data_IF_965825823750
#
_entry.id   IF_965825823750
#
_cell.length_a   1.000
_cell.length_b   1.000
_cell.length_c   1.000
_cell.angle_alpha   90.00
_cell.angle_beta   90.00
_cell.angle_gamma   90.00
#
_symmetry.space_group_name_H-M   'P 1'
#
loop_
_entity.id
_entity.type
_entity.pdbx_description
1 polymer ?
#
# COMPACT_ATOMS: atom_id res chain seq x y z
N UNK A 1 -2.45 -48.62 20.98
CA UNK A 1 -3.07 -46.64 20.56
C UNK A 1 -2.02 -46.34 20.16
N UNK A 2 -2.64 -45.84 18.54
CA UNK A 2 -1.55 -44.70 18.31
C UNK A 2 -1.28 -43.37 19.01
N UNK A 3 -0.67 -42.42 19.02
CA UNK A 3 -0.16 -41.38 19.73
C UNK A 3 -1.39 -40.38 18.83
N UNK A 4 -1.61 -40.71 17.85
CA UNK A 4 -2.77 -39.57 17.60
C UNK A 4 -3.93 -39.65 18.01
N UNK A 5 -4.66 -40.88 18.46
CA UNK A 5 -5.96 -41.24 19.12
C UNK A 5 -5.70 -40.85 20.79
N UNK A 6 -4.56 -40.15 21.29
CA UNK A 6 -4.71 -39.91 22.43
C UNK A 6 -4.43 -38.56 22.58
N UNK A 7 -3.46 -37.97 21.73
CA UNK A 7 -3.56 -36.10 21.22
C UNK A 7 -5.17 -35.48 20.58
N UNK A 8 -5.77 -36.49 20.37
CA UNK A 8 -7.64 -36.42 19.65
C UNK A 8 -8.69 -36.27 20.98
N UNK A 9 -8.23 -37.56 21.90
CA UNK A 9 -8.69 -37.69 23.26
C UNK A 9 -8.28 -36.35 24.23
N UNK A 10 -7.12 -35.64 24.39
CA UNK A 10 -6.77 -34.80 24.97
C UNK A 10 -7.11 -33.43 24.21
N UNK A 11 -7.05 -33.40 23.08
CA UNK A 11 -7.63 -32.27 22.74
C UNK A 11 -8.82 -32.07 23.11
N UNK A 12 -10.41 -32.83 22.94
CA UNK A 12 -11.76 -32.96 23.18
C UNK A 12 -11.38 -32.71 24.84
N UNK A 13 -10.37 -33.21 25.79
CA UNK A 13 -10.86 -32.98 27.17
C UNK A 13 -10.32 -31.59 27.29
N UNK A 14 -9.26 -30.96 27.13
CA UNK A 14 -8.76 -29.60 27.49
C UNK A 14 -8.85 -28.37 26.94
N UNK A 15 -9.41 -28.75 26.07
CA UNK A 15 -9.57 -27.58 25.09
C UNK A 15 -8.50 -27.03 24.24
N UNK A 16 -8.27 -27.45 23.21
CA UNK A 16 -7.72 -27.79 21.86
C UNK A 16 -6.59 -26.73 22.16
N UNK A 17 -6.98 -25.19 22.43
CA UNK A 17 -5.44 -24.43 22.52
C UNK A 17 -4.63 -24.68 23.31
N UNK A 18 -4.65 -25.55 24.19
CA UNK A 18 -2.99 -25.69 25.12
C UNK A 18 -2.04 -26.99 24.17
N UNK A 19 -2.63 -27.65 23.14
CA UNK A 19 -1.96 -28.69 22.37
C UNK A 19 -1.32 -28.05 20.63
N UNK A 20 -2.29 -27.11 20.87
CA UNK A 20 -1.33 -25.83 19.72
C UNK A 20 -0.37 -25.43 19.75
N UNK A 21 0.25 -25.01 21.40
CA UNK A 21 1.23 -24.17 21.82
C UNK A 21 2.45 -25.15 21.97
N UNK A 22 3.18 -25.06 21.34
CA UNK A 22 4.76 -25.46 21.60
C UNK A 22 5.89 -24.72 22.69
N UNK A 23 5.82 -23.10 22.69
CA UNK A 23 6.39 -22.65 23.58
C UNK A 23 5.47 -21.06 24.29
N UNK A 24 5.46 -20.86 25.07
CA UNK A 24 4.74 -19.31 25.76
C UNK A 24 6.06 -18.36 25.90
N UNK A 25 5.77 -17.40 25.14
CA UNK A 25 6.92 -16.34 24.98
C UNK A 25 6.55 -15.41 25.66
N UNK A 26 5.29 -15.24 26.63
CA UNK A 26 5.52 -14.06 27.32
C UNK A 26 4.16 -13.19 26.60
N UNK A 27 3.86 -12.08 27.17
CA UNK A 27 3.03 -11.35 26.92
C UNK A 27 1.59 -11.27 25.83
N UNK A 28 1.36 -12.71 26.14
CA UNK A 28 0.21 -12.96 24.70
C UNK A 28 0.98 -13.88 23.39
N UNK A 29 2.40 -13.74 23.31
CA UNK A 29 2.77 -14.27 22.44
C UNK A 29 3.08 -15.56 22.70
N UNK A 30 2.77 -16.76 21.57
CA UNK A 30 3.17 -18.17 21.69
C UNK A 30 3.67 -18.57 20.47
N UNK A 31 4.70 -19.46 20.24
CA UNK A 31 5.22 -20.70 19.26
C UNK A 31 4.02 -21.72 19.30
N UNK A 32 3.48 -22.22 17.74
CA UNK A 32 2.75 -22.99 17.42
C UNK A 32 3.46 -24.01 17.16
N UNK A 33 2.94 -25.54 17.24
CA UNK A 33 3.11 -26.65 17.17
C UNK A 33 2.38 -26.90 15.56
N UNK A 34 3.02 -26.89 14.18
CA UNK A 34 2.98 -26.97 13.05
C UNK A 34 3.71 -27.74 12.15
N UNK A 35 3.30 -28.58 11.22
CA UNK A 35 4.00 -28.92 10.41
C UNK A 35 4.76 -28.66 9.38
N UNK A 36 6.25 -29.18 9.65
CA UNK A 36 7.68 -29.07 9.05
C UNK A 36 6.94 -28.58 7.24
N UNK A 37 6.11 -29.44 6.69
CA UNK A 37 5.35 -29.06 5.09
C UNK A 37 4.76 -27.52 5.32
N UNK A 38 4.15 -27.14 6.74
CA UNK A 38 3.58 -25.47 6.03
C UNK A 38 4.43 -24.60 6.64
N UNK A 39 5.84 -25.01 7.47
CA UNK A 39 6.66 -23.84 7.25
C UNK A 39 7.56 -23.76 5.69
N UNK A 40 7.86 -25.01 4.71
CA UNK A 40 8.16 -24.58 3.64
C UNK A 40 7.51 -24.08 2.70
N UNK A 41 6.18 -23.91 2.72
CA UNK A 41 4.83 -23.68 2.35
C UNK A 41 4.85 -21.98 2.48
N UNK A 42 5.06 -21.63 3.90
CA UNK A 42 5.47 -20.01 4.02
C UNK A 42 6.55 -19.36 3.40
N UNK A 43 7.34 -19.91 2.86
CA UNK A 43 7.87 -19.27 1.44
C UNK A 43 7.55 -18.73 0.45
N UNK A 44 5.98 -19.66 0.29
CA UNK A 44 5.93 -19.38 -0.85
C UNK A 44 3.92 -18.57 -1.40
N UNK A 45 4.07 -17.96 0.32
CA UNK A 45 3.07 -16.64 0.36
C UNK A 45 3.33 -15.85 -0.04
N UNK A 46 4.41 -15.09 -0.16
CA UNK A 46 5.00 -14.02 -0.66
C UNK A 46 5.18 -14.34 -2.01
N UNK A 47 4.54 -13.83 -3.01
CA UNK A 47 4.83 -13.62 -4.31
C UNK A 47 5.07 -12.45 -5.28
N UNK A 48 5.24 -11.63 -4.79
CA UNK A 48 5.34 -9.61 -4.87
C UNK A 48 5.24 -9.20 -3.70
N UNK A 49 5.50 -8.00 -4.20
CA UNK A 49 5.80 -6.86 -3.31
C UNK A 49 4.33 -6.56 -2.63
N UNK A 50 2.92 -6.56 -3.09
CA UNK A 50 2.44 -6.21 -3.20
C UNK A 50 1.59 -7.13 -1.78
N UNK A 51 1.71 -8.53 -2.01
CA UNK A 51 2.04 -9.49 -0.95
C UNK A 51 2.28 -8.62 0.55
N UNK A 52 3.75 -8.45 0.16
CA UNK A 52 4.02 -7.79 1.59
C UNK A 52 3.05 -7.24 2.43
N UNK A 53 3.13 -5.90 1.71
CA UNK A 53 1.89 -4.89 2.24
C UNK A 53 0.85 -5.91 2.79
N UNK A 54 -0.16 -5.97 1.83
CA UNK A 54 -1.48 -7.04 2.20
C UNK A 54 -0.54 -7.67 3.99
N UNK A 55 0.10 -9.22 3.84
CA UNK A 55 0.21 -9.45 5.57
C UNK A 55 0.80 -8.02 6.45
N UNK A 56 1.16 -7.06 6.22
CA UNK A 56 1.81 -6.10 7.12
C UNK A 56 0.28 -5.20 7.95
N UNK A 57 -0.85 -4.85 6.67
CA UNK A 57 -1.77 -4.20 6.81
C UNK A 57 -3.12 -5.36 7.15
N UNK A 58 -2.64 -6.56 7.31
CA UNK A 58 -3.06 -7.44 8.17
C UNK A 58 -2.89 -7.66 9.54
N UNK A 59 -1.65 -7.97 9.77
CA UNK A 59 -0.92 -7.49 11.01
C UNK A 59 -1.31 -6.30 12.35
N UNK A 60 -1.37 -5.06 11.24
CA UNK A 60 -1.52 -3.96 12.05
C UNK A 60 -3.25 -3.93 12.76
N UNK A 61 -3.96 -4.41 11.17
CA UNK A 61 -5.95 -4.68 11.77
C UNK A 61 -5.58 -5.63 13.29
N UNK A 62 -5.28 -6.57 12.98
CA UNK A 62 -5.01 -7.76 14.07
C UNK A 62 -4.16 -7.48 15.27
N UNK A 63 -3.34 -6.66 15.48
CA UNK A 63 -2.99 -5.77 16.30
C UNK A 63 -3.95 -4.54 16.79
N UNK A 64 -5.51 -4.69 16.59
CA UNK A 64 -6.30 -3.70 16.75
C UNK A 64 -5.89 -2.01 16.39
N UNK A 65 -4.57 -1.79 15.63
CA UNK A 65 -4.70 -0.59 15.18
C UNK A 65 -6.27 0.01 14.44
N UNK A 66 -5.94 1.23 14.46
CA UNK A 66 -7.43 2.60 13.89
C UNK A 66 -6.45 3.09 12.85
N UNK A 67 -5.03 3.30 12.59
CA UNK A 67 -4.62 4.06 11.67
C UNK A 67 -3.52 3.31 11.18
N UNK A 68 -3.21 3.64 10.19
CA UNK A 68 -2.01 2.88 9.33
C UNK A 68 -1.41 3.60 8.30
N UNK A 69 -0.01 4.00 7.82
CA UNK A 69 0.82 4.56 7.55
C UNK A 69 1.60 4.03 6.69
N UNK A 70 1.54 3.88 5.59
CA UNK A 70 2.31 3.33 4.24
C UNK A 70 3.61 4.14 3.65
N UNK A 71 4.59 4.25 4.06
CA UNK A 71 5.84 4.86 2.92
C UNK A 71 6.21 4.02 2.47
N UNK A 72 6.68 4.70 1.20
CA UNK A 72 7.11 3.73 -0.35
C UNK A 72 8.06 4.52 -1.28
N UNK A 73 9.53 3.80 -1.38
CA UNK A 73 10.43 4.75 -2.29
C UNK A 73 10.76 3.47 -3.25
N UNK A 74 11.49 3.65 -4.53
CA UNK A 74 12.17 2.91 -5.13
C UNK A 74 13.44 3.78 -5.63
N UNK A 75 14.46 2.84 -5.43
CA UNK A 75 15.76 3.25 -5.69
C UNK A 75 16.27 2.04 -6.74
N UNK A 76 16.92 2.01 -7.92
CA UNK A 76 16.70 1.44 -9.10
C UNK A 76 15.83 0.28 -8.86
N UNK A 77 16.41 -1.11 -8.52
CA UNK A 77 16.21 -2.23 -8.46
C UNK A 77 15.62 -2.55 -7.05
N UNK A 78 15.58 -1.78 -6.01
CA UNK A 78 15.23 -1.70 -4.10
C UNK A 78 13.84 -1.21 -4.06
N UNK A 79 12.90 -1.43 -3.66
CA UNK A 79 11.78 -0.91 -2.85
C UNK A 79 12.05 -0.94 -1.72
N UNK A 80 12.06 0.08 -0.54
CA UNK A 80 11.33 0.33 0.31
C UNK A 80 10.43 0.54 0.86
N UNK A 81 9.83 -0.21 2.13
CA UNK A 81 8.68 0.00 2.54
C UNK A 81 8.73 0.59 3.97
N UNK A 82 7.80 0.84 4.35
CA UNK A 82 8.02 1.42 5.87
C UNK A 82 5.99 1.61 6.66
N UNK A 83 5.73 0.45 6.86
CA UNK A 83 4.36 0.72 7.64
C UNK A 83 4.66 0.65 9.01
N UNK A 84 3.66 1.48 9.28
CA UNK A 84 3.65 2.08 11.35
C UNK A 84 1.71 2.32 11.41
N UNK A 85 1.74 1.83 12.16
CA UNK A 85 0.74 1.32 13.03
C UNK A 85 0.56 2.08 14.44
N UNK A 86 -0.97 2.95 15.01
CA UNK A 86 -1.29 3.43 16.29
C UNK A 86 -1.65 1.93 17.45
N UNK A 87 -1.16 0.81 16.56
CA UNK A 87 -2.00 -0.64 17.57
C UNK A 87 -1.28 -0.76 18.94
N UNK A 88 -1.32 -2.20 18.89
CA UNK A 88 -1.23 -3.19 20.44
C UNK A 88 0.92 -2.52 20.25
N UNK A 89 1.25 -2.98 19.38
CA UNK A 89 2.46 -2.86 19.05
C UNK A 89 3.22 -4.29 19.61
N UNK A 90 4.71 -4.61 19.96
CA UNK A 90 5.44 -4.96 20.05
C UNK A 90 6.35 -5.07 21.57
N UNK A 91 6.31 -5.72 22.10
CA UNK A 91 7.68 -5.94 23.61
C UNK A 91 8.63 -5.90 22.96
N UNK A 92 9.88 -5.08 23.69
CA UNK A 92 10.94 -5.19 22.70
C UNK A 92 11.76 -6.52 22.84
N UNK A 93 11.67 -7.38 23.59
CA UNK A 93 11.83 -8.89 24.15
C UNK A 93 11.78 -9.78 23.20
N UNK A 94 10.35 -9.46 22.17
CA UNK A 94 9.72 -10.19 21.03
C UNK A 94 10.47 -9.42 20.15
N UNK A 95 10.42 -8.56 19.33
CA UNK A 95 10.59 -8.01 18.07
C UNK A 95 11.73 -8.93 17.12
N UNK A 96 12.70 -9.99 17.95
CA UNK A 96 13.30 -10.81 17.11
C UNK A 96 12.72 -11.83 16.51
N UNK A 97 11.91 -12.27 18.19
CA UNK A 97 11.47 -13.35 17.96
C UNK A 97 10.28 -13.55 16.74
N UNK A 98 9.43 -12.67 16.80
CA UNK A 98 8.09 -12.80 15.80
C UNK A 98 8.42 -12.90 14.36
N UNK A 99 9.80 -12.65 14.07
CA UNK A 99 9.91 -13.18 12.74
C UNK A 99 10.29 -14.27 12.55
N UNK A 100 10.61 -15.66 13.50
CA UNK A 100 10.76 -16.61 13.64
C UNK A 100 9.40 -17.31 13.26
N UNK A 101 9.63 -18.88 12.85
CA UNK A 101 8.70 -19.15 12.45
C UNK A 101 7.68 -19.79 13.66
N UNK A 102 6.21 -19.42 13.40
CA UNK A 102 4.93 -19.90 14.63
C UNK A 102 4.71 -19.49 14.84
N UNK A 103 5.61 -17.81 15.34
CA UNK A 103 5.64 -17.13 16.72
C UNK A 103 4.30 -16.27 16.41
N UNK A 104 3.58 -16.07 16.94
CA UNK A 104 2.41 -15.42 17.31
C UNK A 104 1.76 -15.02 18.95
N UNK A 105 0.91 -13.73 18.30
CA UNK A 105 0.26 -13.83 19.75
C UNK A 105 -1.41 -14.11 19.45
N UNK A 106 -1.71 -14.72 18.21
CA UNK A 106 -3.25 -15.39 17.95
C UNK A 106 -3.11 -16.77 18.22
N UNK A 107 -4.03 -17.18 19.11
CA UNK A 107 -4.12 -18.70 19.83
C UNK A 107 -5.24 -19.01 18.52
N UNK A 108 -6.24 -18.48 18.49
CA UNK A 108 -7.34 -18.45 17.28
C UNK A 108 -7.57 -18.58 15.71
N UNK A 109 -8.01 -19.52 15.47
CA UNK A 109 -8.31 -20.58 14.42
C UNK A 109 -7.98 -19.91 13.11
N UNK A 110 -7.07 -20.39 12.42
CA UNK A 110 -6.51 -20.23 11.28
C UNK A 110 -8.15 -19.80 10.19
N UNK A 111 -8.07 -17.82 9.98
CA UNK A 111 -8.24 -17.01 9.38
C UNK A 111 -8.70 -16.97 7.86
N UNK A 112 -9.38 -17.51 6.89
CA UNK A 112 -9.53 -16.89 5.93
C UNK A 112 -10.62 -15.45 5.53
N UNK A 113 -9.67 -14.86 4.68
CA UNK A 113 -10.34 -13.48 4.52
C UNK A 113 -9.97 -13.25 2.80
N UNK A 114 -10.86 -12.10 1.88
CA UNK A 114 -10.53 -12.27 0.54
C UNK A 114 -9.13 -12.07 0.10
N UNK A 115 -7.98 -12.12 1.26
CA UNK A 115 -6.69 -11.93 0.72
C UNK A 115 -5.57 -13.69 0.78
N UNK A 116 -7.02 -14.30 1.40
CA UNK A 116 -6.40 -16.02 1.77
C UNK A 116 -6.45 -16.41 3.05
N UNK A 117 -5.16 -16.74 3.36
CA UNK A 117 -5.41 -17.82 4.33
C UNK A 117 -4.33 -17.24 5.68
N UNK A 118 -4.66 -16.50 6.88
CA UNK A 118 -3.73 -15.86 7.72
C UNK A 118 -3.53 -16.76 9.16
N UNK A 119 -2.75 -16.38 10.23
CA UNK A 119 -3.01 -16.85 11.54
C UNK A 119 -2.45 -17.82 11.92
N UNK A 120 -1.38 -18.14 11.19
CA UNK A 120 -0.59 -19.68 11.66
C UNK A 120 0.99 -18.92 12.06
N UNK A 121 0.57 -17.60 12.37
CA UNK A 121 2.39 -16.99 12.66
C UNK A 121 3.49 -17.11 11.69
N UNK A 122 3.16 -17.53 10.49
CA UNK A 122 4.34 -17.52 9.33
C UNK A 122 4.34 -16.05 8.89
N UNK A 123 3.44 -15.51 8.78
CA UNK A 123 3.20 -14.03 7.47
C UNK A 123 4.69 -12.79 7.86
N UNK A 124 5.11 -12.86 9.13
CA UNK A 124 6.45 -11.97 9.17
C UNK A 124 7.52 -12.89 9.09
N UNK A 125 7.45 -14.22 9.08
CA UNK A 125 8.62 -15.12 8.87
C UNK A 125 8.74 -15.70 6.83
N UNK A 126 7.69 -14.88 6.73
CA UNK A 126 7.85 -15.34 5.29
C UNK A 126 8.15 -14.28 4.44
N UNK A 127 7.99 -12.76 5.08
CA UNK A 127 8.31 -11.46 4.85
C UNK A 127 9.86 -11.83 4.60
N UNK A 128 10.63 -12.10 5.84
CA UNK A 128 12.11 -12.09 6.17
C UNK A 128 12.82 -13.15 4.91
N UNK A 129 12.19 -14.07 4.59
CA UNK A 129 12.72 -14.95 3.84
C UNK A 129 12.46 -14.86 2.03
N UNK A 130 11.77 -13.72 1.99
CA UNK A 130 11.81 -13.54 0.41
C UNK A 130 12.55 -11.72 0.40
N UNK A 131 12.87 -11.43 1.22
CA UNK A 131 13.49 -10.18 1.28
C UNK A 131 14.80 -9.75 1.79
N UNK A 132 15.45 -8.76 1.03
CA UNK A 132 16.77 -8.77 1.59
C UNK A 132 16.68 -8.01 2.93
N UNK A 133 16.20 -7.40 3.94
CA UNK A 133 15.93 -7.10 4.59
C UNK A 133 14.47 -6.69 5.47
N UNK A 134 13.85 -7.22 6.81
CA UNK A 134 12.64 -6.59 7.36
C UNK A 134 13.18 -7.02 8.97
N UNK A 135 12.68 -5.71 9.08
CA UNK A 135 13.04 -5.43 10.78
C UNK A 135 11.78 -4.64 11.26
N UNK A 136 11.36 -4.32 12.87
CA UNK A 136 11.02 -4.15 13.65
C UNK A 136 11.91 -2.32 13.47
N UNK A 137 11.97 -1.35 12.69
CA UNK A 137 12.18 -0.06 12.90
C UNK A 137 12.37 0.62 14.24
N UNK A 138 10.73 0.87 15.33
CA UNK A 138 10.62 0.88 16.38
C UNK A 138 8.86 0.13 16.57
N UNK A 139 8.96 -0.08 18.11
CA UNK A 139 7.90 -0.29 18.60
C UNK A 139 7.57 -0.56 20.05
N UNK A 140 6.54 -0.76 20.85
CA UNK A 140 6.69 -1.04 22.62
C UNK A 140 5.12 -1.78 22.39
N UNK A 141 5.22 -1.98 23.59
CA UNK A 141 3.49 -1.91 24.30
C UNK A 141 2.83 -1.69 24.80
N UNK A 142 2.00 -1.22 23.79
CA UNK A 142 0.80 -0.41 23.22
C UNK A 142 1.25 1.18 22.76
N UNK A 143 2.40 1.07 22.31
CA UNK A 143 2.69 1.93 21.60
C UNK A 143 2.78 2.01 20.40
N UNK A 144 2.11 0.72 18.93
CA UNK A 144 2.38 1.10 18.36
C UNK A 144 3.62 0.19 17.55
N UNK A 145 3.35 -0.23 16.62
CA UNK A 145 4.81 -0.71 15.98
C UNK A 145 5.08 0.13 13.97
N UNK A 146 5.98 0.11 14.29
CA UNK A 146 6.86 0.65 12.51
C UNK A 146 7.76 -0.81 11.99
N UNK A 147 7.21 -1.16 10.84
CA UNK A 147 7.99 -2.27 10.38
C UNK A 147 8.83 -1.82 9.37
N UNK A 148 9.93 -2.05 8.85
CA UNK A 148 10.92 -1.90 7.82
C UNK A 148 11.07 -3.08 6.79
N UNK A 149 11.01 -2.77 5.22
CA UNK A 149 11.04 -3.72 4.78
C UNK A 149 11.81 -2.90 3.29
N UNK A 150 13.31 -3.79 3.19
CA UNK A 150 13.62 -3.50 2.01
C UNK A 150 13.88 -5.23 0.77
N UNK A 151 13.08 -4.61 -0.63
CA UNK A 151 13.04 -5.79 -1.59
C UNK A 151 13.81 -5.50 -2.48
N UNK A 152 14.74 -6.57 -3.30
CA UNK A 152 14.97 -6.08 -4.45
C UNK A 152 14.14 -6.72 -5.31
N UNK A 153 13.73 -5.75 -6.22
CA UNK A 153 12.68 -6.39 -7.05
C UNK A 153 12.57 -6.82 -8.52
N UNK A 154 14.35 -7.16 -8.50
CA UNK A 154 14.83 -7.98 -9.50
C UNK A 154 14.21 -9.61 -9.29
N UNK A 155 14.51 -9.83 -7.69
CA UNK A 155 14.15 -11.12 -7.15
C UNK A 155 12.62 -11.17 -6.99
N UNK A 156 12.17 -10.32 -6.31
CA UNK A 156 10.93 -9.96 -5.86
C UNK A 156 9.88 -9.41 -6.44
N UNK A 157 9.34 -9.64 -7.75
CA UNK A 157 8.77 -8.72 -8.65
C UNK A 157 7.84 -8.00 -7.91
N UNK A 158 7.49 -6.93 -8.26
CA UNK A 158 6.24 -6.09 -7.87
C UNK A 158 5.43 -5.73 -9.10
N UNK A 159 4.24 -5.67 -9.11
CA UNK A 159 3.10 -5.78 -10.52
C UNK A 159 3.37 -3.91 -10.94
N UNK A 160 3.04 -4.13 -12.24
CA UNK A 160 3.71 -2.99 -13.21
C UNK A 160 2.79 -2.13 -12.57
N UNK A 161 2.98 -0.01 -13.09
CA UNK A 161 2.09 1.24 -12.58
C UNK A 161 1.97 0.75 -11.35
N UNK A 162 3.30 1.25 -10.45
CA UNK A 162 2.92 1.51 -9.01
C UNK A 162 2.57 2.98 -8.70
N UNK A 163 2.05 4.26 -9.67
CA UNK A 163 1.64 5.15 -9.53
C UNK A 163 0.42 5.09 -9.96
N UNK A 164 -0.08 4.81 -10.75
CA UNK A 164 -1.62 5.19 -11.05
C UNK A 164 -2.84 4.75 -10.15
N UNK A 165 -3.72 5.56 -9.63
CA UNK A 165 -4.67 4.90 -8.79
C UNK A 165 -5.42 3.86 -9.91
N UNK A 166 -6.19 3.35 -8.70
CA UNK A 166 -7.34 2.42 -9.34
C UNK A 166 -8.91 3.55 -9.45
N UNK A 167 -9.80 2.81 -10.22
CA UNK A 167 -11.17 3.42 -10.58
C UNK A 167 -12.25 2.68 -9.28
N UNK A 168 -12.93 3.16 -8.40
CA UNK A 168 -14.10 2.86 -7.65
C UNK A 168 -15.10 3.00 -8.29
N UNK A 169 -15.95 2.16 -8.11
CA UNK A 169 -17.40 2.03 -8.54
C UNK A 169 -18.49 1.69 -7.55
N UNK A 170 -19.61 2.14 -7.64
CA UNK A 170 -20.88 1.89 -6.58
C UNK A 170 -21.35 0.30 -7.62
N UNK A 171 -21.60 -0.56 -6.72
CA UNK A 171 -22.07 -1.62 -7.22
C UNK A 171 -23.63 -1.42 -7.32
N UNK A 172 -24.96 -3.05 -7.93
CA UNK A 172 -25.99 -2.47 -7.24
C UNK A 172 -26.61 -1.96 -5.84
N UNK A 173 -26.12 -2.71 -4.82
CA UNK A 173 -26.27 -2.20 -3.18
C UNK A 173 -25.58 -0.95 -3.32
N UNK A 174 -24.98 -0.23 -3.62
CA UNK A 174 -24.35 0.42 -3.68
C UNK A 174 -22.68 0.76 -2.73
N UNK A 175 -22.45 -0.23 -2.45
CA UNK A 175 -21.11 -0.23 -1.95
C UNK A 175 -20.36 -0.18 -3.23
N UNK A 176 -19.21 0.53 -2.19
CA UNK A 176 -17.71 0.61 -3.31
C UNK A 176 -17.06 -0.33 -2.79
N UNK A 177 -16.26 -0.52 -4.38
CA UNK A 177 -15.38 -1.75 -4.93
C UNK A 177 -14.47 -0.96 -5.98
N UNK A 178 -13.43 -1.83 -5.84
CA UNK A 178 -12.15 -1.38 -6.96
C UNK A 178 -12.51 -1.90 -8.09
N UNK A 179 -13.02 -1.40 -9.49
CA UNK A 179 -13.82 -1.92 -10.35
C UNK A 179 -12.44 -2.19 -11.99
N UNK A 180 -11.72 -0.83 -11.92
CA UNK A 180 -9.92 -1.45 -12.46
C UNK A 180 -9.40 -0.99 -12.67
N UNK A 181 -8.25 -1.08 -12.82
CA UNK A 181 -6.81 -0.32 -12.39
C UNK A 181 -5.58 -1.12 -12.36
N UNK A 182 -4.60 -0.69 -12.30
CA UNK A 182 -3.00 -2.43 -11.80
C UNK A 182 -3.47 -2.17 -10.34
N UNK A 183 -2.92 -3.55 -10.51
CA UNK A 183 -2.91 -4.57 -8.93
C UNK A 183 -1.41 -4.11 -8.27
N UNK A 184 -1.56 -2.54 -7.83
CA UNK A 184 -0.24 -1.86 -7.43
C UNK A 184 -1.09 -1.33 -6.02
N UNK A 185 0.19 -1.56 -5.41
CA UNK A 185 0.44 -1.48 -3.80
C UNK A 185 -0.65 -0.11 -3.70
N UNK A 186 -1.19 1.01 -4.56
CA UNK A 186 -2.52 1.48 -4.07
C UNK A 186 -3.29 1.22 -4.11
N UNK A 187 -3.84 -0.39 -4.62
CA UNK A 187 -4.71 -0.81 -4.91
C UNK A 187 -5.21 -2.30 -4.11
N UNK A 188 -3.63 -2.35 -3.82
CA UNK A 188 -3.90 -3.27 -2.54
C UNK A 188 -4.39 -2.81 -0.93
N UNK A 189 -3.98 -1.28 -0.82
CA UNK A 189 -4.02 -0.82 0.50
C UNK A 189 -5.32 -0.18 0.09
N UNK A 190 -5.68 0.17 -1.05
CA UNK A 190 -7.24 0.67 -1.40
C UNK A 190 -7.87 -0.55 -1.28
N UNK A 191 -8.26 -1.79 -1.34
CA UNK A 191 -9.07 -2.88 -1.57
C UNK A 191 -9.45 -2.93 0.29
N UNK A 192 -7.99 -3.16 0.71
CA UNK A 192 -7.75 -3.16 1.95
C UNK A 192 -8.59 -2.32 3.42
N UNK A 193 -8.57 -1.19 2.34
CA UNK A 193 -9.08 0.66 3.15
C UNK A 193 -10.63 0.05 3.19
N UNK A 194 -11.08 -0.53 1.64
CA UNK A 194 -12.50 -0.62 1.59
C UNK A 194 -13.23 -1.77 2.63
N UNK A 195 -12.35 -2.72 2.89
CA UNK A 195 -12.78 -3.68 3.64
C UNK A 195 -13.13 -3.50 4.78
N UNK A 196 -12.16 -2.78 5.49
CA UNK A 196 -12.04 -2.15 7.06
C UNK A 196 -12.16 -0.83 7.11
N UNK A 197 -13.11 -0.05 6.43
CA UNK A 197 -13.69 1.09 6.08
C UNK A 197 -14.64 2.35 7.62
N UNK A 198 -14.48 0.87 8.35
CA UNK A 198 -15.14 1.40 9.68
C UNK A 198 -14.71 1.23 10.88
N UNK A 199 -13.35 0.91 10.60
CA UNK A 199 -12.16 0.49 11.63
C UNK A 199 -10.70 1.21 11.66
N UNK A 200 -10.83 1.21 10.10
CA UNK A 200 -9.35 1.62 10.11
C UNK A 200 -8.95 2.77 8.80
N UNK A 201 -8.23 3.71 9.23
CA UNK A 201 -8.01 4.71 8.14
C UNK A 201 -6.22 4.64 7.86
N UNK A 202 -6.49 4.45 6.38
CA UNK A 202 -5.10 4.50 5.79
C UNK A 202 -4.26 5.09 4.90
N UNK A 203 -3.17 5.87 4.94
CA UNK A 203 -2.47 6.88 4.06
C UNK A 203 -1.54 5.78 3.68
N UNK A 204 -0.97 6.26 2.26
CA UNK A 204 0.05 6.04 1.82
C UNK A 204 0.65 7.01 0.90
N UNK A 205 2.26 7.15 0.85
CA UNK A 205 3.10 8.14 -0.10
C UNK A 205 4.65 7.23 0.02
N UNK A 206 5.47 8.81 -0.07
CA UNK A 206 6.74 8.93 0.09
C UNK A 206 7.22 9.05 1.77
N UNK A 207 8.15 8.75 2.29
CA UNK A 207 8.66 9.25 3.36
C UNK A 207 8.29 10.45 4.01
N UNK A 208 8.88 11.43 2.73
CA UNK A 208 8.45 13.06 3.05
C UNK A 208 7.04 13.48 3.51
N UNK A 209 5.98 12.38 2.65
CA UNK A 209 4.46 12.79 2.62
C UNK A 209 4.02 12.25 4.22
N UNK A 210 4.53 10.93 4.27
CA UNK A 210 4.10 10.45 5.70
C UNK A 210 4.44 10.53 6.83
N UNK A 211 5.55 11.29 7.10
CA UNK A 211 6.36 12.57 8.02
C UNK A 211 5.70 13.40 8.04
N UNK A 212 5.21 14.24 7.29
CA UNK A 212 4.08 15.11 7.66
C UNK A 212 2.61 14.92 7.73
N UNK A 213 2.10 13.55 6.83
CA UNK A 213 1.05 13.10 7.81
C UNK A 213 1.28 13.09 9.20
N UNK A 214 2.15 12.14 9.80
CA UNK A 214 2.53 11.96 11.45
C UNK A 214 2.96 13.05 12.02
N UNK A 215 3.33 14.22 11.55
CA UNK A 215 3.39 15.11 12.43
C UNK A 215 2.03 16.02 12.67
N UNK A 216 1.40 16.16 11.67
CA UNK A 216 0.16 16.76 11.44
C UNK A 216 -0.88 15.85 12.18
N UNK A 217 -0.61 14.01 12.15
CA UNK A 217 -1.54 13.63 13.46
C UNK A 217 -1.12 13.53 14.84
N UNK A 218 -0.48 13.70 15.28
CA UNK A 218 0.56 13.84 16.46
C UNK A 218 0.19 15.18 17.26
N UNK A 219 -0.03 16.43 16.04
CA UNK A 219 -0.34 17.27 16.52
C UNK A 219 -1.76 17.77 16.74
N UNK A 220 -2.89 16.65 16.29
CA UNK A 220 -4.28 17.04 16.39
C UNK A 220 -4.45 15.95 17.80
N UNK A 221 -3.54 14.66 18.21
CA UNK A 221 -3.64 13.78 19.42
C UNK A 221 -2.71 14.27 20.34
N UNK A 222 -2.20 15.04 20.60
CA UNK A 222 -1.25 15.58 21.60
C UNK A 222 -2.18 17.32 21.81
N UNK A 223 -2.90 17.31 23.29
CA UNK A 223 -2.27 18.33 24.30
C UNK A 223 -1.37 19.05 24.35
N UNK A 224 -1.47 20.68 24.34
CA UNK A 224 -0.24 21.26 24.30
C UNK A 224 0.53 21.00 25.69
N UNK A 225 -0.73 20.59 27.26
CA UNK A 225 0.14 20.29 28.36
C UNK A 225 0.75 19.40 28.29
N UNK A 226 0.31 17.96 27.04
CA UNK A 226 1.21 16.64 27.53
C UNK A 226 2.61 16.84 27.03
N UNK A 227 2.83 17.93 26.02
CA UNK A 227 3.71 18.28 25.13
C UNK A 227 4.92 18.79 25.95
N UNK A 228 4.60 19.53 26.95
CA UNK A 228 5.42 20.24 28.16
C UNK A 228 5.78 19.44 29.21
N UNK A 229 5.27 17.98 29.52
CA UNK A 229 5.22 17.06 30.89
C UNK A 229 6.36 16.01 29.59
N UNK A 230 6.75 15.77 28.76
CA UNK A 230 7.59 14.91 27.88
C UNK A 230 8.77 14.89 28.85
N UNK A 231 9.09 13.92 29.49
CA UNK A 231 10.48 13.60 29.92
C UNK A 231 11.24 12.77 29.26
N UNK A 232 10.73 11.85 28.44
CA UNK A 232 10.96 10.96 27.52
C UNK A 232 9.87 10.80 26.37
N UNK A 233 10.42 10.83 24.88
CA UNK A 233 9.63 11.22 23.83
C UNK A 233 9.16 9.56 23.61
N UNK A 234 10.03 8.23 24.20
CA UNK A 234 9.81 7.00 23.61
C UNK A 234 8.66 6.68 24.33
N UNK A 235 8.30 7.32 25.52
CA UNK A 235 6.67 7.40 25.80
C UNK A 235 5.86 7.35 25.22
N UNK A 236 5.92 8.22 24.16
CA UNK A 236 5.06 8.58 23.47
C UNK A 236 4.53 7.15 22.60
N UNK A 237 3.43 7.03 21.81
CA UNK A 237 2.85 6.54 21.14
C UNK A 237 3.57 6.65 19.36
N UNK A 238 4.23 5.59 19.15
CA UNK A 238 4.74 5.97 17.58
C UNK A 238 4.54 7.03 16.67
N UNK A 239 3.13 6.82 16.36
CA UNK A 239 2.61 7.54 15.97
C UNK A 239 2.60 9.30 15.96
N UNK A 240 2.66 9.66 17.13
CA UNK A 240 3.05 10.96 17.86
C UNK A 240 4.30 11.45 18.13
N UNK A 241 4.85 10.80 18.27
CA UNK A 241 6.44 10.91 18.03
C UNK A 241 7.43 12.66 17.77
N UNK A 242 6.77 12.31 16.08
CA UNK A 242 7.35 13.30 15.06
C UNK A 242 6.57 14.69 15.32
N UNK A 243 5.75 14.46 16.18
CA UNK A 243 4.94 15.91 16.51
C UNK A 243 6.05 16.69 17.49
N UNK A 244 6.54 16.27 18.20
CA UNK A 244 7.13 16.20 19.79
C UNK A 244 8.29 17.01 18.93
N UNK A 245 9.09 16.58 18.20
CA UNK A 245 10.17 17.39 17.19
C UNK A 245 10.25 19.08 17.84
N UNK A 246 11.67 19.33 18.50
CA UNK A 246 11.31 20.87 17.93
C UNK A 246 12.11 21.52 16.91
N UNK A 247 13.26 20.55 15.60
CA UNK A 247 13.31 21.31 15.36
C UNK A 247 13.83 20.36 13.86
N UNK A 248 14.47 20.57 12.88
CA UNK A 248 14.88 19.79 11.59
C UNK A 248 15.52 18.89 12.04
N UNK A 249 16.40 19.22 12.75
CA UNK A 249 17.16 17.70 13.51
C UNK A 249 16.46 16.84 13.68
N UNK A 250 15.90 17.21 14.50
CA UNK A 250 15.36 16.32 15.86
C UNK A 250 14.19 15.30 15.06
N UNK A 251 13.62 15.83 14.02
CA UNK A 251 12.49 16.01 13.02
C UNK A 251 13.13 14.28 12.62
N UNK A 252 14.39 14.40 11.60
CA UNK A 252 14.96 13.56 10.68
C UNK A 252 15.64 12.46 11.93
N UNK A 253 16.12 12.82 13.58
CA UNK A 253 16.59 11.53 13.78
C UNK A 253 15.36 10.71 14.30
N UNK A 254 14.11 11.35 14.87
CA UNK A 254 13.07 11.14 15.31
C UNK A 254 12.52 10.14 13.53
N UNK A 255 12.22 10.48 12.57
CA UNK A 255 11.67 10.35 11.41
C UNK A 255 12.39 8.79 11.22
N UNK A 256 13.85 8.62 11.17
CA UNK A 256 14.75 7.56 10.88
C UNK A 256 15.04 6.58 11.96
N UNK A 257 14.39 6.58 13.46
CA UNK A 257 13.81 5.60 14.27
C UNK A 257 12.61 5.03 14.09
N UNK A 258 11.45 5.24 13.08
CA UNK A 258 10.53 4.71 12.38
C UNK A 258 10.85 4.31 11.09
N UNK A 259 12.35 4.31 10.64
CA UNK A 259 13.00 3.46 9.33
C UNK A 259 12.12 4.49 8.21
N UNK A 260 11.90 5.92 8.53
CA UNK A 260 11.48 7.07 7.42
C UNK A 260 13.12 8.46 7.13
N UNK A 261 13.48 7.55 6.05
CA UNK A 261 14.78 8.27 5.48
C UNK A 261 14.64 9.76 5.66
N UNK A 262 14.77 10.93 5.74
CA UNK A 262 14.99 12.59 5.32
C UNK A 262 16.19 13.37 5.04
N UNK A 263 16.09 14.25 4.16
CA UNK A 263 16.96 15.14 4.30
C UNK A 263 16.30 16.31 5.18
N UNK A 264 17.68 17.15 5.82
CA UNK A 264 17.39 18.54 6.31
C UNK A 264 16.75 19.63 5.71
N UNK A 265 16.84 19.27 4.06
CA UNK A 265 15.75 20.04 3.65
C UNK A 265 14.57 20.11 3.31
N UNK A 266 14.01 18.74 3.17
CA UNK A 266 12.72 18.07 3.38
C UNK A 266 11.97 18.21 5.03
N UNK A 267 12.45 18.23 6.17
CA UNK A 267 12.48 18.41 7.26
C UNK A 267 12.29 19.95 7.35
N UNK A 268 13.17 20.62 7.02
CA UNK A 268 12.49 21.94 7.24
C UNK A 268 11.23 22.55 6.15
N UNK A 269 11.17 21.84 5.13
CA UNK A 269 9.70 21.64 4.47
C UNK A 269 8.56 21.19 4.87
N UNK A 270 8.75 20.29 5.82
CA UNK A 270 7.73 19.37 6.80
C UNK A 270 6.99 21.06 7.84
N UNK A 271 8.20 20.64 8.12
CA UNK A 271 8.09 21.77 9.53
C UNK A 271 7.24 23.33 8.79
N UNK A 272 7.92 23.98 7.87
CA UNK A 272 7.17 25.17 7.49
C UNK A 272 5.61 24.54 6.48
N UNK A 273 5.06 23.94 6.89
CA UNK A 273 3.84 23.71 5.73
C UNK A 273 4.02 23.67 4.21
N UNK A 274 5.04 23.37 3.54
CA UNK A 274 5.35 23.23 2.46
C UNK A 274 5.15 21.96 2.30
N UNK A 275 5.14 20.61 2.85
CA UNK A 275 4.61 19.20 2.61
C UNK A 275 3.35 19.24 3.03
N UNK A 276 1.92 18.87 2.13
CA UNK A 276 1.12 19.00 2.73
C UNK A 276 0.67 17.31 2.95
N UNK A 277 -0.01 17.46 5.04
CA UNK A 277 -0.50 15.84 5.12
C UNK A 277 -0.73 15.24 4.16
N UNK A 278 -0.99 13.56 4.19
CA UNK A 278 -1.96 13.18 3.04
C UNK A 278 -3.67 13.43 3.64
N UNK A 279 -4.30 12.94 2.36
CA UNK A 279 -5.69 12.18 2.92
C UNK A 279 -5.32 10.85 2.96
N UNK A 280 -6.61 10.60 3.36
CA UNK A 280 -6.53 9.24 3.45
C UNK A 280 -6.61 8.38 2.07
N UNK A 281 -6.09 7.11 1.75
CA UNK A 281 -6.19 6.35 0.45
C UNK A 281 -8.04 6.43 0.03
N UNK A 282 -8.84 6.04 0.79
CA UNK A 282 -10.03 5.98 0.54
C UNK A 282 -10.68 7.40 -0.38
N UNK A 283 -10.40 8.65 0.23
CA UNK A 283 -10.92 9.71 0.01
C UNK A 283 -9.73 10.54 -0.92
N UNK A 284 -8.65 9.89 -1.39
CA UNK A 284 -7.95 10.12 -2.67
C UNK A 284 -8.48 9.83 -4.10
N UNK A 285 -9.40 8.94 -3.61
CA UNK A 285 -10.42 8.15 -5.06
C UNK A 285 -11.84 9.15 -4.86
N UNK A 286 -12.20 9.74 -6.09
CA UNK A 286 -13.16 10.04 -6.39
C UNK A 286 -14.29 8.98 -7.38
N UNK A 287 -14.98 8.25 -6.29
CA UNK A 287 -15.61 7.15 -7.10
C UNK A 287 -16.91 7.97 -8.28
N UNK A 288 -16.05 7.09 -9.48
CA UNK A 288 -16.76 7.30 -10.50
C UNK A 288 -18.59 7.29 -10.05
N UNK A 289 -19.72 8.23 -10.75
CA UNK A 289 -20.62 7.52 -10.89
C UNK A 289 -20.84 6.75 -11.51
N UNK A 290 -21.20 5.44 -11.08
CA UNK A 290 -21.48 4.37 -11.84
C UNK A 290 -22.48 4.66 -12.93
N UNK A 291 -22.14 4.31 -14.40
CA UNK A 291 -22.71 4.40 -15.54
C UNK A 291 -24.43 3.69 -15.27
N UNK A 292 -25.41 4.91 -14.96
CA UNK A 292 -26.45 4.45 -15.20
C UNK A 292 -26.81 3.53 -16.91
N UNK A 293 -26.89 2.34 -16.90
CA UNK A 293 -27.42 1.38 -17.41
C UNK A 293 -28.35 2.02 -18.51
N UNK A 294 -27.81 2.61 -19.72
CA UNK A 294 -29.20 3.71 -20.17
C UNK A 294 -29.50 2.38 -21.09
N UNK A 295 -30.39 1.86 -20.62
CA UNK A 295 -31.66 1.66 -21.60
C UNK A 295 -31.61 1.57 -22.95
N UNK A 296 -30.75 0.67 -23.64
CA UNK A 296 -30.53 0.32 -25.34
C UNK A 296 -31.57 1.54 -25.72
N UNK A 297 -31.07 2.69 -26.31
CA UNK A 297 -31.94 3.47 -27.11
C UNK A 297 -31.64 3.02 -28.51
N UNK A 298 -32.74 2.13 -28.61
CA UNK A 298 -33.31 1.50 -30.03
C UNK A 298 -33.49 2.38 -31.06
N UNK A 299 -33.54 3.61 -30.67
CA UNK A 299 -33.77 4.96 -32.17
C UNK A 299 -32.34 6.00 -31.94
N UNK A 300 -31.10 5.23 -31.62
CA UNK A 300 -29.93 5.83 -31.32
C UNK A 300 -29.41 4.80 -33.14
N UNK A 301 -29.11 5.47 -33.87
CA UNK A 301 -28.52 4.98 -35.29
C UNK A 301 -27.04 5.12 -35.22
N UNK A 302 -26.96 3.46 -35.14
CA UNK A 302 -25.23 3.14 -34.83
C UNK A 302 -24.40 3.20 -35.92
N UNK A 303 -24.66 3.84 -36.92
CA UNK A 303 -24.60 4.34 -38.23
C UNK A 303 -23.25 5.55 -37.58
N UNK A 304 -22.53 5.05 -37.26
CA UNK A 304 -20.96 6.08 -36.99
C UNK A 304 -20.63 6.57 -38.67
N UNK A 305 -20.29 7.68 -38.75
CA UNK A 305 -19.60 8.30 -39.65
C UNK A 305 -18.56 7.40 -39.75
N UNK A 306 -18.61 6.85 -41.50
CA UNK A 306 -17.56 6.23 -41.92
C UNK A 306 -16.74 7.05 -43.14
N UNK A 307 -15.53 7.13 -43.22
CA UNK A 307 -14.67 7.99 -44.39
C UNK A 307 -14.13 6.82 -45.20
N UNK A 308 -14.26 7.17 -46.81
CA UNK A 308 -13.77 6.07 -47.53
C UNK A 308 -12.29 6.54 -47.34
N UNK A 309 -11.66 5.23 -47.86
CA UNK A 309 -10.09 4.69 -47.43
C UNK A 309 -9.42 5.44 -48.47
N UNK A 310 -10.21 6.74 -49.87
CA UNK A 310 -9.61 7.37 -50.43
C UNK A 310 -9.67 9.14 -50.15
N UNK A 311 -10.51 9.15 -48.88
CA UNK A 311 -10.71 10.57 -48.59
C UNK A 311 -9.97 10.78 -47.52
N UNK A 312 -9.64 9.59 -46.77
CA UNK A 312 -8.52 9.95 -45.48
C UNK A 312 -7.70 9.74 -46.10
N UNK A 313 -6.95 9.26 -47.05
CA UNK A 313 -5.62 9.72 -47.68
C UNK A 313 -5.22 10.86 -48.35
N UNK A 314 -6.12 11.42 -48.71
CA UNK A 314 -6.73 12.59 -49.51
C UNK A 314 -6.46 13.54 -48.93
N UNK A 315 -7.23 13.81 -47.10
CA UNK A 315 -7.14 14.05 -46.42
C UNK A 315 -6.22 14.58 -45.60
N UNK A 316 -5.44 13.51 -45.58
CA UNK A 316 -3.91 13.43 -44.90
C UNK A 316 -2.89 14.03 -45.43
N UNK A 317 -2.94 14.10 -46.83
CA UNK A 317 -1.89 14.86 -47.64
C UNK A 317 -2.25 16.31 -48.00
N UNK A 318 -3.63 16.95 -47.53
CA UNK A 318 -3.97 18.37 -47.21
C UNK A 318 -3.45 18.86 -45.65
N UNK A 319 -3.68 18.12 -45.07
CA UNK A 319 -3.06 18.30 -43.59
C UNK A 319 -1.49 18.17 -43.69
N UNK A 320 -0.99 17.28 -44.44
CA UNK A 320 0.16 17.56 -43.93
C UNK A 320 0.94 18.93 -44.45
N UNK A 321 0.42 19.13 -46.10
CA UNK A 321 0.72 20.43 -46.23
C UNK A 321 0.17 21.39 -46.01
N UNK A 322 -1.10 21.61 -44.88
CA UNK A 322 -1.33 22.63 -43.76
C UNK A 322 0.22 22.69 -42.54
N UNK A 323 0.42 21.59 -42.43
CA UNK A 323 1.67 21.33 -40.99
C UNK A 323 3.06 22.32 -41.53
N UNK A 324 3.33 22.43 -42.87
CA UNK A 324 4.45 23.05 -43.53
C UNK A 324 4.59 24.71 -42.45
N UNK A 325 3.64 24.78 -43.09
CA UNK A 325 3.12 26.44 -42.07
C UNK A 325 3.57 26.45 -40.79
N UNK A 326 3.61 25.72 -39.95
CA UNK A 326 3.78 25.50 -38.67
C UNK A 326 5.80 24.83 -38.98
N UNK A 327 5.82 23.71 -39.18
CA UNK A 327 7.37 23.52 -39.40
C UNK A 327 8.33 24.67 -39.72
N UNK A 328 8.22 25.38 -40.92
CA UNK A 328 8.77 26.37 -41.41
C UNK A 328 8.96 27.49 -39.64
N UNK A 329 8.03 27.56 -39.25
CA UNK A 329 7.71 28.90 -38.15
C UNK A 329 8.63 28.37 -36.72
N UNK A 330 8.43 27.03 -36.88
CA UNK A 330 9.01 26.46 -35.25
C UNK A 330 10.25 25.55 -35.28
N UNK A 331 10.39 25.46 -36.70
CA UNK A 331 11.65 24.25 -36.72
C UNK A 331 11.70 22.64 -36.90
N UNK A 332 10.14 22.66 -37.01
CA UNK A 332 9.68 21.26 -36.53
C UNK A 332 9.48 20.33 -37.67
N UNK A 333 9.86 18.87 -37.91
CA UNK A 333 9.54 18.05 -39.29
C UNK A 333 8.51 16.90 -38.81
N UNK A 334 7.34 16.49 -39.36
CA UNK A 334 6.79 15.47 -39.58
C UNK A 334 7.51 14.14 -39.60
N UNK A 335 7.48 13.32 -38.40
CA UNK A 335 8.19 11.97 -38.23
C UNK A 335 7.28 10.81 -38.80
N UNK A 336 6.04 10.71 -38.99
CA UNK A 336 5.15 10.02 -39.76
C UNK A 336 4.11 10.88 -40.42
N UNK A 337 3.03 10.26 -41.31
CA UNK A 337 2.38 10.69 -41.95
C UNK A 337 0.70 10.82 -40.91
N UNK A 338 0.41 12.03 -41.16
CA UNK A 338 -0.41 12.63 -39.97
C UNK A 338 -1.82 11.36 -39.63
N UNK A 339 -1.86 10.91 -38.65
CA UNK A 339 -2.68 9.71 -38.37
C UNK A 339 -4.39 10.27 -38.15
N UNK A 340 -5.41 9.70 -38.81
CA UNK A 340 -6.59 10.34 -38.65
C UNK A 340 -7.57 9.16 -38.22
N UNK A 341 -8.59 9.60 -37.23
CA UNK A 341 -9.08 8.04 -36.49
C UNK A 341 -10.97 9.44 -36.37
N UNK A 342 -11.66 8.36 -37.08
CA UNK A 342 -13.06 8.71 -37.21
C UNK A 342 -13.62 7.94 -35.96
N UNK A 343 -14.19 8.33 -35.11
CA UNK A 343 -14.98 7.52 -34.13
C UNK A 343 -16.55 8.39 -33.55
N UNK A 344 -17.46 7.93 -33.83
CA UNK A 344 -18.64 8.01 -33.83
C UNK A 344 -18.96 9.32 -34.86
N UNK A 345 -19.16 10.77 -34.27
CA UNK A 345 -18.94 12.36 -34.79
C UNK A 345 -17.86 12.98 -35.05
N UNK A 346 -16.70 12.60 -34.21
CA UNK A 346 -16.28 13.38 -34.32
C UNK A 346 -14.80 12.55 -35.11
N UNK A 347 -13.81 13.80 -35.90
CA UNK A 347 -12.86 13.33 -36.33
C UNK A 347 -11.55 13.46 -35.98
N UNK A 348 -10.48 12.89 -35.44
CA UNK A 348 -9.34 13.00 -35.04
C UNK A 348 -8.07 12.99 -35.75
N UNK A 349 -6.88 13.94 -35.73
CA UNK A 349 -5.68 14.19 -36.65
C UNK A 349 -4.61 14.24 -35.62
N UNK A 350 -3.51 13.10 -35.75
CA UNK A 350 -2.72 13.24 -34.97
C UNK A 350 -1.22 13.85 -35.92
N UNK A 351 -0.55 14.20 -35.45
CA UNK A 351 0.81 15.00 -35.98
C UNK A 351 1.55 14.09 -34.87
N UNK A 352 2.85 13.18 -35.43
CA UNK A 352 3.67 13.03 -34.44
C UNK A 352 5.09 13.61 -35.31
N UNK A 353 5.66 14.36 -34.50
CA UNK A 353 6.87 15.65 -34.39
C UNK A 353 8.30 15.03 -34.15
N UNK A 354 9.00 15.06 -34.90
CA UNK A 354 10.59 15.62 -34.25
C UNK A 354 11.24 16.66 -34.56
N UNK A 355 11.66 17.14 -33.10
CA UNK A 355 12.91 18.55 -33.45
C UNK A 355 13.36 18.51 -33.92
N UNK A 356 14.32 19.13 -35.16
CA UNK A 356 15.58 19.34 -35.50
C UNK A 356 15.94 20.09 -34.44
N UNK A 357 17.05 19.98 -33.82
CA UNK A 357 18.44 20.56 -32.61
C UNK A 357 18.71 21.36 -33.83
#
# INVERSE_FOLDING_TARGET
MSEDTLIDFIESVSGGAHLRVEENLGNGFVRLRISEAERRQAKHDIRCVEDIVIELLRNARDANASCIFIATTKEGSVRYLTIIDDGDGIPVELQQLVFEPRVTSKLETMVMDDWGVHGRGMALYSIRCNVEEAHIACSGAQLGSAFHVRVNTDELGEKTDQSSYPILEKDEDGVLHVARGPHNIIRAALEFSLANKQILTIYLGSPAEITATLVDYGHRSLSSDKLLFIDDITTLPICERLAASADANELMQQAQTLGLSLSERTAHRILSGQIEPLRSVLRNVVPEKGKTVSTPDLFKDNRGLKLAREDVESFSREMEKAFEILAQRYYISLKDIPKITVKGDTITVRFSIDKEL
#
